data_IF_992154110755
#
_entry.id   IF_992154110755
#
_cell.length_a   1.000
_cell.length_b   1.000
_cell.length_c   1.000
_cell.angle_alpha   90.00
_cell.angle_beta   90.00
_cell.angle_gamma   90.00
#
_symmetry.space_group_name_H-M   'P 1'
#
loop_
_entity.id
_entity.type
_entity.pdbx_description
1 polymer ?
#
# COMPACT_ATOMS: atom_id res chain seq x y z
N UNK A 1 40.10 0.96 15.59
CA UNK A 1 39.01 0.31 15.24
C UNK A 1 37.82 1.22 14.13
N UNK A 2 37.81 0.99 12.90
CA UNK A 2 37.09 1.91 11.94
C UNK A 2 35.47 1.97 12.29
N UNK A 3 34.95 2.89 12.63
CA UNK A 3 33.82 3.27 12.61
C UNK A 3 32.92 3.24 11.51
N UNK A 4 32.04 1.84 11.22
CA UNK A 4 31.39 1.73 10.06
C UNK A 4 29.82 2.81 9.88
N UNK A 5 29.97 3.93 9.08
CA UNK A 5 28.88 5.12 9.19
C UNK A 5 27.91 4.45 7.95
N UNK A 6 26.96 3.33 8.21
CA UNK A 6 25.92 3.07 7.43
C UNK A 6 25.29 4.63 6.79
N UNK A 7 25.13 4.94 5.80
CA UNK A 7 24.01 5.64 5.00
C UNK A 7 22.94 5.80 5.43
N UNK A 8 21.69 5.73 6.66
CA UNK A 8 20.23 6.14 6.61
C UNK A 8 19.91 4.68 6.58
N UNK A 9 19.95 3.61 7.56
CA UNK A 9 18.99 2.64 7.91
C UNK A 9 17.86 4.03 8.78
N UNK A 10 17.28 4.66 8.27
CA UNK A 10 16.17 5.03 8.84
C UNK A 10 15.03 4.32 8.57
N UNK A 11 14.35 3.01 8.72
CA UNK A 11 13.59 2.61 8.75
C UNK A 11 13.11 2.61 10.27
N UNK A 12 12.65 4.00 10.84
CA UNK A 12 12.20 3.89 12.27
C UNK A 12 10.59 3.80 11.55
N UNK A 13 9.88 2.22 11.94
CA UNK A 13 8.60 2.62 11.93
C UNK A 13 8.25 3.45 13.03
N UNK A 14 8.73 4.52 13.53
CA UNK A 14 8.29 5.50 14.13
C UNK A 14 6.73 5.14 14.00
N UNK A 15 5.84 5.35 15.54
CA UNK A 15 5.16 5.65 15.84
C UNK A 15 4.39 7.31 15.58
N UNK A 16 5.04 7.65 14.47
CA UNK A 16 4.68 9.18 14.29
C UNK A 16 3.47 8.96 12.95
N UNK A 17 2.83 9.99 13.19
CA UNK A 17 1.70 9.92 12.25
C UNK A 17 2.15 10.51 11.41
N UNK A 18 2.05 9.63 10.10
CA UNK A 18 2.58 9.47 8.75
C UNK A 18 1.87 11.00 8.19
N UNK A 19 2.56 11.89 7.71
CA UNK A 19 2.21 13.33 7.52
C UNK A 19 2.57 13.62 5.78
N UNK A 20 3.76 13.16 5.37
CA UNK A 20 4.36 13.43 3.87
C UNK A 20 3.80 12.23 2.91
N UNK A 21 3.46 13.19 1.99
CA UNK A 21 2.91 12.46 0.54
C UNK A 21 3.41 11.00 0.57
N UNK A 22 4.72 10.59 0.65
CA UNK A 22 5.34 9.38 0.46
C UNK A 22 5.42 8.48 1.86
N UNK A 23 5.17 8.86 2.43
CA UNK A 23 5.20 7.87 3.78
C UNK A 23 3.51 7.65 4.01
N UNK A 24 2.92 8.23 3.29
CA UNK A 24 1.20 8.05 3.06
C UNK A 24 1.50 7.34 2.03
N UNK A 25 2.08 7.56 1.17
CA UNK A 25 1.66 6.47 0.31
C UNK A 25 2.63 4.87 0.70
N UNK A 26 4.07 4.90 1.49
CA UNK A 26 4.26 3.67 2.00
C UNK A 26 3.34 2.84 2.63
N UNK A 27 2.64 3.88 3.60
CA UNK A 27 1.79 2.57 4.96
C UNK A 27 0.35 2.57 3.67
N UNK A 28 0.10 2.85 2.90
CA UNK A 28 -1.12 2.47 1.41
C UNK A 28 -0.31 1.46 0.56
N UNK A 29 0.56 1.13 0.41
CA UNK A 29 1.25 0.18 0.02
C UNK A 29 1.47 -1.00 0.59
N UNK A 30 1.59 -0.75 1.62
CA UNK A 30 1.43 -1.99 2.91
C UNK A 30 0.60 -2.77 3.11
N UNK A 31 -0.60 -1.61 3.42
CA UNK A 31 -1.91 -1.87 3.40
C UNK A 31 -2.74 -2.59 1.86
N UNK A 32 -2.33 -2.20 0.89
CA UNK A 32 -2.53 -3.06 -0.66
C UNK A 32 -1.97 -3.85 -0.35
N UNK A 33 -0.27 -4.48 0.01
CA UNK A 33 -0.18 -5.66 0.10
C UNK A 33 -0.88 -6.34 0.98
N UNK A 34 -0.79 -5.92 2.08
CA UNK A 34 -1.87 -6.86 3.11
C UNK A 34 -3.17 -7.54 2.44
N UNK A 35 -3.91 -6.85 1.82
CA UNK A 35 -5.41 -6.79 1.12
C UNK A 35 -5.30 -8.02 -0.05
N UNK A 36 -4.21 -8.23 -0.73
CA UNK A 36 -3.78 -8.64 -1.52
C UNK A 36 -4.12 -10.08 -1.18
N UNK A 37 -2.68 -10.31 -0.21
CA UNK A 37 -2.24 -11.18 0.23
C UNK A 37 -3.94 -12.04 1.07
N UNK A 38 -4.87 -11.49 1.80
CA UNK A 38 -5.37 -11.96 2.35
C UNK A 38 -6.63 -11.90 0.97
N UNK A 39 -6.56 -12.13 0.14
CA UNK A 39 -7.70 -12.22 -1.16
C UNK A 39 -6.95 -13.57 -1.56
N UNK A 40 -5.50 -13.68 -1.48
CA UNK A 40 -4.90 -15.06 -2.57
C UNK A 40 -5.50 -15.98 -1.17
N UNK A 41 -5.46 -15.69 0.05
CA UNK A 41 -5.75 -16.31 0.95
C UNK A 41 -7.22 -16.75 0.99
N UNK A 42 -8.05 -16.65 0.45
CA UNK A 42 -9.38 -16.77 0.39
C UNK A 42 -9.90 -17.25 -1.18
N UNK A 43 -9.31 -16.75 -1.84
CA UNK A 43 -9.35 -17.46 -3.12
C UNK A 43 -8.62 -18.90 -2.89
N UNK A 44 -7.84 -19.37 -2.55
CA UNK A 44 -7.86 -20.69 -2.01
C UNK A 44 -8.43 -21.47 -1.25
N UNK A 45 -9.24 -20.93 -0.27
CA UNK A 45 -10.19 -21.78 0.75
C UNK A 45 -11.26 -21.88 -0.02
N UNK A 46 -11.68 -20.98 -1.37
CA UNK A 46 -12.86 -20.93 -2.21
C UNK A 46 -12.51 -22.36 -2.85
N UNK A 47 -11.53 -22.67 -3.27
CA UNK A 47 -11.36 -24.03 -4.15
C UNK A 47 -10.94 -25.25 -3.43
N UNK A 48 -11.29 -25.54 -1.73
CA UNK A 48 -10.90 -26.27 -1.12
C UNK A 48 -12.20 -26.61 -0.49
N UNK A 49 -13.16 -26.04 -0.62
CA UNK A 49 -14.21 -25.80 0.00
C UNK A 49 -15.31 -26.73 -1.26
N UNK A 50 -16.03 -27.81 -0.84
CA UNK A 50 -17.38 -28.35 -1.84
C UNK A 50 -18.45 -27.94 -1.15
N UNK A 51 -18.95 -27.06 -0.07
CA UNK A 51 -20.29 -26.71 0.36
C UNK A 51 -20.53 -25.24 -0.87
N UNK A 52 -21.90 -25.63 -1.67
CA UNK A 52 -22.01 -24.51 -2.14
C UNK A 52 -22.61 -23.11 -1.48
N UNK A 53 -23.22 -23.25 -0.58
CA UNK A 53 -23.85 -21.76 0.07
C UNK A 53 -22.38 -21.39 1.00
N UNK A 54 -21.95 -22.27 1.38
CA UNK A 54 -19.96 -21.11 1.87
C UNK A 54 -19.21 -20.75 0.70
N UNK A 55 -19.31 -21.57 -0.11
CA UNK A 55 -18.96 -21.18 -1.68
C UNK A 55 -19.18 -19.96 -2.09
N UNK A 56 -20.72 -19.97 -2.26
CA UNK A 56 -21.33 -18.94 -2.45
C UNK A 56 -20.98 -17.52 -1.74
N UNK A 57 -21.15 -17.75 -0.08
CA UNK A 57 -20.68 -16.37 0.34
C UNK A 57 -19.48 -16.05 0.34
N UNK A 58 -18.08 -16.77 -0.16
CA UNK A 58 -16.52 -16.68 -0.05
C UNK A 58 -16.50 -15.75 -1.36
N UNK A 59 -17.38 -15.90 -2.58
CA UNK A 59 -17.16 -15.22 -3.83
C UNK A 59 -17.91 -14.00 -3.43
N UNK A 60 -18.86 -13.61 -2.67
CA UNK A 60 -19.41 -12.42 -2.11
C UNK A 60 -18.42 -11.07 -0.99
N UNK A 61 -17.29 -12.23 -0.61
CA UNK A 61 -16.38 -11.60 0.16
C UNK A 61 -15.44 -11.70 -0.54
N UNK A 62 -15.37 -11.89 -1.93
CA UNK A 62 -13.82 -11.67 -2.52
C UNK A 62 -14.54 -10.03 -3.77
N UNK A 63 -15.92 -10.36 -3.76
CA UNK A 63 -16.06 -8.86 -4.67
C UNK A 63 -16.26 -7.58 -3.50
N UNK A 64 -16.49 -8.39 -2.49
CA UNK A 64 -16.43 -6.52 -1.54
C UNK A 64 -14.58 -6.47 -1.18
N UNK A 65 -13.63 -7.64 -1.04
CA UNK A 65 -12.32 -7.45 -0.97
C UNK A 65 -11.59 -6.51 -2.20
N UNK A 66 -12.04 -7.46 -3.64
CA UNK A 66 -11.60 -6.51 -4.74
C UNK A 66 -12.33 -4.97 -4.70
N UNK A 67 -13.28 -4.22 -4.58
CA UNK A 67 -14.12 -2.83 -4.16
C UNK A 67 -12.48 -2.33 -3.00
N UNK A 68 -12.45 -2.19 -2.01
CA UNK A 68 -11.61 -2.30 -0.78
C UNK A 68 -10.12 -2.09 -1.42
N UNK A 69 -9.23 -3.57 -2.31
CA UNK A 69 -8.48 -2.79 -2.83
C UNK A 69 -8.03 -2.05 -4.19
N UNK A 70 -9.30 -1.91 -4.86
CA UNK A 70 -9.56 -1.13 -5.77
C UNK A 70 -9.81 0.78 -5.48
N UNK A 71 -10.47 1.02 -4.57
CA UNK A 71 -10.55 2.07 -3.45
C UNK A 71 -8.85 2.13 -2.62
N UNK A 72 -8.37 1.49 -2.02
CA UNK A 72 -7.19 1.47 -1.56
C UNK A 72 -5.63 2.04 -2.54
N UNK A 73 -5.93 1.25 -3.99
CA UNK A 73 -5.33 1.75 -5.07
C UNK A 73 -5.85 2.81 -6.01
N UNK A 74 -6.56 3.65 -5.52
CA UNK A 74 -6.88 5.06 -6.00
C UNK A 74 -6.28 6.04 -5.16
N UNK A 75 -6.35 5.79 -3.90
CA UNK A 75 -5.84 6.32 -2.62
C UNK A 75 -4.33 6.83 -2.68
N UNK A 76 -3.51 5.30 -2.93
CA UNK A 76 -2.47 5.17 -3.35
C UNK A 76 -2.14 6.45 -4.28
N UNK A 77 -2.93 6.07 -5.31
CA UNK A 77 -1.97 6.99 -6.94
C UNK A 77 -2.38 8.20 -6.67
N UNK A 78 -3.74 8.48 -5.76
CA UNK A 78 -3.45 10.52 -5.32
C UNK A 78 -2.61 10.68 -5.07
N UNK A 79 -1.80 9.97 -3.60
CA UNK A 79 -0.70 10.19 -2.84
C UNK A 79 0.73 10.08 -3.73
N UNK A 80 0.59 9.14 -4.69
CA UNK A 80 1.77 9.10 -5.51
C UNK A 80 1.98 10.56 -6.21
N UNK A 81 0.81 10.59 -7.28
CA UNK A 81 0.36 12.13 -8.09
C UNK A 81 1.19 13.34 -6.99
N UNK A 82 0.54 13.80 -6.13
CA UNK A 82 0.47 14.73 -5.39
C UNK A 82 2.59 14.64 -4.42
N UNK A 83 3.25 13.45 -4.60
CA UNK A 83 4.35 13.45 -4.46
C UNK A 83 5.11 13.94 -5.45
N UNK A 84 5.16 13.80 -6.62
CA UNK A 84 6.01 13.49 -7.95
C UNK A 84 5.19 15.01 -8.29
N UNK A 85 3.92 15.81 -8.27
CA UNK A 85 3.83 16.98 -8.13
C UNK A 85 4.60 18.03 -7.16
N UNK A 86 4.96 17.75 -6.46
CA UNK A 86 5.87 18.71 -5.09
C UNK A 86 6.86 18.47 -5.58
N UNK A 87 7.51 17.34 -6.22
CA UNK A 87 8.64 17.46 -6.87
C UNK A 87 9.21 18.37 -8.34
N UNK A 88 8.13 18.53 -9.07
CA UNK A 88 8.08 19.25 -9.87
C UNK A 88 8.42 20.90 -9.68
N UNK A 89 7.63 21.17 -8.58
CA UNK A 89 8.15 22.53 -8.09
C UNK A 89 9.01 23.28 -7.88
N UNK A 90 9.69 21.89 -7.59
CA UNK A 90 11.09 22.57 -7.13
C UNK A 90 12.20 22.68 -8.12
N UNK A 91 12.17 22.43 -9.36
CA UNK A 91 12.50 22.68 -10.16
C UNK A 91 13.41 23.43 -10.74
N UNK A 92 12.86 24.64 -10.56
CA UNK A 92 12.31 26.13 -11.43
C UNK A 92 13.06 27.24 -10.26
N UNK A 93 13.91 26.89 -9.47
CA UNK A 93 14.61 27.69 -8.56
C UNK A 93 16.20 28.13 -8.90
N UNK A 94 15.56 28.74 -9.97
CA UNK A 94 17.22 29.84 -10.09
C UNK A 94 18.22 29.27 -11.06
N UNK A 95 18.45 29.53 -12.30
CA UNK A 95 19.52 30.06 -13.25
C UNK A 95 19.61 31.39 -12.57
N UNK A 96 20.87 31.61 -12.40
CA UNK A 96 21.42 33.21 -12.78
C UNK A 96 22.80 33.13 -12.66
#
# INVERSE_FOLDING_TARGET
MCRIITPGEGHEHGTGTAAEPAEIAELLRESLIGELQTTGDLMARLRMIEDAEVTHALFHLLEKKRRLTDDLWLLLRRQEDRFFEAGENHGHSHSH
#
